data_IF_657702690423
#
_entry.id   IF_657702690423
#
_cell.length_a   1.000
_cell.length_b   1.000
_cell.length_c   1.000
_cell.angle_alpha   90.00
_cell.angle_beta   90.00
_cell.angle_gamma   90.00
#
_symmetry.space_group_name_H-M   'P 1'
#
loop_
_entity.id
_entity.type
_entity.pdbx_description
1 polymer ?
#
# COMPACT_ATOMS: atom_id res chain seq x y z
N UNK A 1 12.82 -13.28 4.27
CA UNK A 1 12.66 -11.82 3.86
C UNK A 1 11.05 -11.58 3.55
N UNK A 2 10.11 -11.23 3.86
CA UNK A 2 8.81 -10.50 3.91
C UNK A 2 8.94 -8.85 3.18
N UNK A 3 8.79 -8.86 1.86
CA UNK A 3 8.85 -7.36 1.08
C UNK A 3 7.46 -6.91 1.32
N UNK A 4 7.70 -5.74 1.68
CA UNK A 4 6.03 -4.38 2.24
C UNK A 4 6.29 -3.39 0.81
N UNK A 5 5.50 -3.60 0.23
CA UNK A 5 6.05 -3.01 -1.27
C UNK A 5 4.62 -1.48 -1.21
N UNK A 6 4.72 -0.10 -0.90
CA UNK A 6 3.34 0.44 -1.27
C UNK A 6 4.25 2.25 -1.81
N UNK A 7 3.40 2.80 -2.72
CA UNK A 7 3.70 4.01 -3.08
C UNK A 7 3.61 5.17 -2.11
N UNK A 8 3.13 4.91 -1.40
CA UNK A 8 3.08 5.96 -0.05
C UNK A 8 3.47 5.47 1.51
N UNK A 9 3.80 6.36 1.94
CA UNK A 9 4.47 6.01 3.42
C UNK A 9 4.37 6.80 4.19
N UNK A 10 4.21 6.52 5.94
CA UNK A 10 4.69 8.07 7.03
C UNK A 10 5.60 8.56 6.34
N UNK A 11 5.31 9.78 6.86
CA UNK A 11 4.96 10.64 7.20
C UNK A 11 3.27 10.90 6.66
N UNK A 12 3.11 10.52 5.12
CA UNK A 12 2.08 10.45 4.48
C UNK A 12 0.53 9.99 5.25
N UNK A 13 -0.27 10.79 5.76
CA UNK A 13 -1.35 9.77 6.35
C UNK A 13 -2.70 9.65 5.64
N UNK A 14 -2.66 8.45 5.14
CA UNK A 14 -3.46 7.78 4.60
C UNK A 14 -3.69 6.68 4.68
N UNK A 15 -5.03 5.85 4.65
CA UNK A 15 -5.55 4.55 5.29
C UNK A 15 -4.27 3.56 4.25
N UNK A 16 -3.80 3.69 3.08
CA UNK A 16 -3.40 2.45 2.75
C UNK A 16 -1.76 2.76 3.23
N UNK A 17 -0.85 3.52 3.68
CA UNK A 17 0.02 3.71 4.02
C UNK A 17 0.09 3.54 5.41
N UNK A 18 -0.66 4.00 6.19
CA UNK A 18 -0.99 3.31 7.47
C UNK A 18 -1.23 1.48 7.68
N UNK A 19 -1.68 1.14 6.51
CA UNK A 19 -2.44 -0.34 6.76
C UNK A 19 -0.83 -0.96 5.90
N UNK A 20 0.26 -0.69 5.14
CA UNK A 20 1.42 -0.95 5.07
C UNK A 20 2.19 -0.87 5.94
N UNK A 21 2.55 0.35 6.80
CA UNK A 21 2.96 0.35 8.23
C UNK A 21 2.36 -0.90 8.98
N UNK A 22 1.27 -0.89 9.54
CA UNK A 22 1.03 -1.71 9.93
C UNK A 22 1.17 -3.22 9.75
N UNK A 23 1.11 -3.54 8.47
CA UNK A 23 1.48 -4.92 8.24
C UNK A 23 3.06 -5.04 8.49
N UNK A 24 4.06 -4.48 8.21
CA UNK A 24 5.45 -4.13 8.52
C UNK A 24 5.54 -4.02 9.47
N UNK A 25 4.82 -3.72 10.36
CA UNK A 25 5.20 -3.84 12.27
C UNK A 25 5.26 -4.83 12.43
N UNK A 26 3.45 -5.15 12.49
CA UNK A 26 3.40 -6.59 12.88
C UNK A 26 3.76 -7.88 12.46
N UNK A 27 4.38 -7.94 11.54
CA UNK A 27 5.23 -9.45 10.43
C UNK A 27 6.36 -9.12 11.85
N UNK A 28 7.34 -7.63 12.03
CA UNK A 28 8.56 -7.66 12.70
C UNK A 28 8.08 -8.61 13.95
N UNK A 29 7.25 -7.83 14.52
CA UNK A 29 6.95 -8.05 15.78
C UNK A 29 6.41 -9.81 16.11
N UNK A 30 6.23 -10.45 15.11
CA UNK A 30 5.66 -11.47 14.91
C UNK A 30 7.46 -12.39 14.82
N UNK A 31 8.43 -12.03 14.30
CA UNK A 31 9.48 -12.49 14.24
C UNK A 31 9.90 -12.52 13.07
N UNK A 32 8.99 -12.22 12.13
CA UNK A 32 9.63 -12.08 10.34
C UNK A 32 10.77 -11.47 10.08
N UNK A 33 11.39 -11.68 9.39
CA UNK A 33 11.99 -10.65 8.62
C UNK A 33 11.60 -9.77 7.42
N UNK A 34 11.20 -8.08 7.89
CA UNK A 34 10.74 -7.69 6.80
C UNK A 34 11.54 -6.28 6.21
N UNK A 35 11.07 -5.76 5.43
CA UNK A 35 11.64 -5.05 4.47
C UNK A 35 10.31 -3.91 3.98
N UNK A 36 10.49 -2.32 3.89
CA UNK A 36 9.62 -1.44 2.86
C UNK A 36 10.48 -1.16 1.89
N UNK A 37 9.18 -1.44 1.01
CA UNK A 37 10.17 -0.43 -0.31
C UNK A 37 8.81 0.86 -0.75
N UNK A 38 9.51 1.68 -0.36
CA UNK A 38 8.13 2.88 -1.23
C UNK A 38 9.23 4.13 -1.75
N UNK A 39 8.06 5.01 -2.37
CA UNK A 39 8.98 6.13 -2.93
C UNK A 39 9.67 7.24 -1.42
N UNK A 40 10.69 8.12 -1.96
CA UNK A 40 11.14 8.87 -1.50
C UNK A 40 10.01 10.06 -0.97
N UNK A 41 9.52 10.48 0.19
CA UNK A 41 8.88 11.74 0.97
C UNK A 41 9.73 12.62 1.69
N UNK A 42 9.06 14.01 1.89
CA UNK A 42 9.96 14.90 2.51
C UNK A 42 9.69 14.27 4.00
N UNK A 43 10.69 14.84 4.87
CA UNK A 43 10.27 14.37 6.34
C UNK A 43 9.81 13.19 6.77
N UNK A 44 10.66 11.92 5.97
CA UNK A 44 10.79 10.42 6.70
C UNK A 44 12.01 9.81 7.52
N UNK A 45 12.74 10.99 8.20
CA UNK A 45 13.97 10.75 8.70
C UNK A 45 13.47 10.05 9.82
N UNK A 46 12.39 10.40 10.65
CA UNK A 46 12.16 10.07 11.87
C UNK A 46 11.20 8.87 11.87
N UNK A 47 10.15 8.51 10.88
CA UNK A 47 9.86 7.21 10.54
C UNK A 47 11.07 6.29 10.50
N UNK A 48 11.76 6.43 9.49
CA UNK A 48 13.22 5.38 9.15
C UNK A 48 13.87 5.33 10.88
N UNK A 49 13.97 6.43 11.18
CA UNK A 49 15.03 5.85 12.71
C UNK A 49 14.10 5.77 13.88
N UNK A 50 12.85 5.31 13.60
CA UNK A 50 11.98 4.73 14.82
C UNK A 50 11.86 3.32 14.52
N UNK A 51 11.02 3.03 13.36
CA UNK A 51 11.41 1.72 12.17
C UNK A 51 12.08 0.25 12.68
N UNK A 52 11.29 -0.42 13.38
CA UNK A 52 12.41 -1.87 13.48
C UNK A 52 12.74 -2.57 12.16
N UNK A 53 12.08 -2.06 11.27
CA UNK A 53 12.59 -2.60 9.82
C UNK A 53 12.93 -1.96 9.14
N UNK A 54 14.12 -2.65 8.04
CA UNK A 54 15.02 -1.41 7.26
C UNK A 54 13.62 -1.04 6.14
N UNK A 55 13.53 0.59 5.95
CA UNK A 55 12.54 1.19 4.77
C UNK A 55 13.68 1.95 3.49
N UNK A 56 13.07 0.99 2.22
CA UNK A 56 14.07 1.53 1.19
C UNK A 56 13.29 2.20 0.19
N UNK A 57 14.05 3.83 -0.28
CA UNK A 57 13.37 4.95 -1.07
C UNK A 57 13.21 4.94 -2.34
N UNK A 58 13.09 4.54 -3.13
CA UNK A 58 13.36 5.27 -4.42
C UNK A 58 13.20 6.46 -4.94
N UNK A 59 13.80 7.17 -5.84
CA UNK A 59 13.58 8.06 -6.33
C UNK A 59 12.09 8.88 -6.58
N UNK A 60 11.92 9.69 -6.58
CA UNK A 60 10.58 10.37 -6.52
C UNK A 60 10.15 11.46 -6.96
N UNK A 61 9.22 11.93 -7.78
CA UNK A 61 8.71 13.65 -8.01
C UNK A 61 7.38 14.02 -7.39
N UNK A 62 6.80 15.18 -7.08
CA UNK A 62 5.69 15.23 -6.46
C UNK A 62 4.68 15.44 -7.48
N UNK A 63 3.16 14.69 -7.68
CA UNK A 63 2.25 14.82 -8.28
C UNK A 63 1.65 16.05 -8.11
N UNK A 64 1.81 16.73 -9.44
CA UNK A 64 1.14 18.07 -9.64
C UNK A 64 -0.49 18.20 -8.80
N UNK A 65 -0.39 19.10 -8.08
CA UNK A 65 -1.89 19.67 -7.37
C UNK A 65 -1.95 18.18 -6.80
N UNK A 66 -1.91 17.72 -6.02
CA UNK A 66 -1.95 16.55 -5.64
C UNK A 66 -0.72 16.23 -3.88
N UNK A 67 -0.49 17.15 -3.44
CA UNK A 67 0.78 17.13 -2.05
C UNK A 67 -0.45 16.44 -1.45
N UNK A 68 0.04 15.31 -0.48
CA UNK A 68 1.80 15.49 -0.11
C UNK A 68 1.89 14.12 -1.47
N UNK A 69 1.39 13.53 -1.61
CA UNK A 69 1.74 12.12 -2.71
C UNK A 69 2.98 12.69 -4.61
N UNK A 70 3.33 11.43 -3.96
CA UNK A 70 4.76 11.54 -4.71
C UNK A 70 4.66 10.41 -6.28
N UNK A 71 5.36 10.41 -7.56
CA UNK A 71 5.33 9.55 -7.93
C UNK A 71 6.56 8.57 -7.97
N UNK A 72 6.50 7.63 -7.69
CA UNK A 72 8.07 6.65 -7.36
C UNK A 72 8.74 6.84 -9.06
N UNK A 73 9.82 6.61 -9.17
CA UNK A 73 10.84 6.65 -10.17
C UNK A 73 11.69 5.42 -9.81
N UNK A 74 11.50 3.85 -9.30
CA UNK A 74 12.38 3.28 -9.20
C UNK A 74 13.49 2.65 -10.51
N UNK A 75 12.60 2.64 -11.33
CA UNK A 75 13.46 2.09 -12.80
C UNK A 75 14.70 3.40 -13.06
N UNK A 76 14.15 4.33 -12.89
CA UNK A 76 15.30 5.41 -13.00
C UNK A 76 16.42 5.80 -12.38
N UNK A 77 16.35 5.08 -10.64
CA UNK A 77 17.09 4.66 -9.97
C UNK A 77 17.92 4.08 -9.58
N UNK A 78 19.16 4.14 -10.31
CA UNK A 78 20.28 2.98 -10.82
C UNK A 78 20.60 2.42 -9.31
N UNK A 79 21.11 3.14 -8.37
CA UNK A 79 21.74 2.87 -6.99
C UNK A 79 20.51 1.77 -6.24
N UNK A 80 19.48 2.17 -6.39
CA UNK A 80 18.02 1.79 -5.26
C UNK A 80 17.96 0.20 -6.29
N UNK A 81 17.99 0.15 -7.84
CA UNK A 81 17.28 -0.81 -8.50
C UNK A 81 18.78 -2.37 -8.57
N UNK A 82 19.86 -1.89 -8.34
CA UNK A 82 21.15 -2.28 -7.95
C UNK A 82 21.25 -3.49 -6.47
N UNK A 83 20.65 -2.49 -5.40
CA UNK A 83 20.42 -2.42 -3.89
C UNK A 83 19.33 -3.94 -4.21
N UNK A 84 18.24 -3.27 -4.78
CA UNK A 84 16.75 -4.17 -5.07
C UNK A 84 17.35 -5.64 -5.31
N UNK A 85 18.30 -5.56 -6.57
CA UNK A 85 18.34 -6.68 -7.49
C UNK A 85 19.25 -8.08 -6.14
N UNK A 86 20.13 -7.50 -5.03
CA UNK A 86 20.51 -8.08 -4.23
C UNK A 86 19.41 -8.91 -3.14
N UNK A 87 18.67 -8.16 -2.71
CA UNK A 87 17.58 -8.36 -1.94
C UNK A 87 16.68 -9.87 -2.23
N UNK A 88 16.80 -10.47 -1.47
CA UNK A 88 16.02 -11.83 -1.30
C UNK A 88 15.19 -11.58 -0.30
N UNK A 89 14.00 -12.23 -1.59
CA UNK A 89 12.49 -12.21 -0.41
C UNK A 89 12.09 -13.76 -0.67
N UNK A 90 11.36 -13.78 0.02
CA UNK A 90 10.53 -15.17 0.45
C UNK A 90 9.07 -14.88 -0.33
N UNK A 91 8.41 -13.80 -0.04
CA UNK A 91 7.40 -13.40 -0.34
C UNK A 91 7.33 -11.79 -0.37
N UNK A 92 6.45 -11.28 -1.43
CA UNK A 92 6.21 -9.62 -1.43
C UNK A 92 4.67 -9.68 -1.13
N UNK A 93 4.21 -8.58 -0.28
CA UNK A 93 2.76 -8.31 -0.36
C UNK A 93 2.90 -6.36 -1.04
N UNK A 94 2.12 -6.02 -1.83
CA UNK A 94 2.03 -5.08 -2.25
C UNK A 94 0.88 -4.62 -2.05
N UNK A 95 0.57 -3.37 -1.70
CA UNK A 95 0.17 -2.35 -1.21
C UNK A 95 -1.19 -1.13 -2.49
N UNK A 96 -0.31 -1.01 -3.29
CA UNK A 96 -0.44 -0.09 -4.46
C UNK A 96 -0.47 -0.68 -5.98
N UNK A 97 -1.03 -0.45 -7.11
CA UNK A 97 -0.97 -1.12 -8.19
C UNK A 97 -0.26 -0.18 -9.09
N UNK A 98 0.78 0.30 -8.74
CA UNK A 98 1.90 1.44 -9.31
C UNK A 98 3.35 1.25 -9.77
N UNK A 99 3.86 1.58 -9.48
CA UNK A 99 5.19 2.14 -9.82
C UNK A 99 6.14 1.05 -8.59
N UNK A 100 5.52 1.02 -7.50
CA UNK A 100 6.21 0.48 -6.54
C UNK A 100 5.61 -1.33 -6.57
N UNK A 101 4.74 -1.39 -7.15
CA UNK A 101 3.86 -2.53 -7.79
C UNK A 101 4.30 -3.55 -8.49
N UNK A 102 4.51 -2.62 -10.19
CA UNK A 102 4.68 -2.73 -11.39
C UNK A 102 6.47 -3.53 -10.51
N UNK A 103 6.98 -2.84 -9.71
CA UNK A 103 8.63 -3.44 -9.00
C UNK A 103 8.35 -4.65 -8.36
N UNK A 104 6.94 -4.60 -7.47
CA UNK A 104 6.40 -5.91 -6.84
C UNK A 104 6.43 -7.15 -7.94
N UNK A 105 6.04 -7.39 -8.68
CA UNK A 105 5.58 -8.24 -10.00
C UNK A 105 6.81 -8.77 -10.52
N UNK A 106 7.96 -7.27 -10.63
CA UNK A 106 9.06 -7.61 -11.78
C UNK A 106 10.19 -8.49 -10.23
N UNK A 107 9.96 -8.38 -9.39
CA UNK A 107 10.87 -9.19 -8.56
C UNK A 107 10.39 -10.48 -8.24
N UNK A 108 9.42 -10.40 -7.93
CA UNK A 108 8.37 -11.76 -7.54
C UNK A 108 8.48 -13.06 -8.40
N UNK A 109 8.29 -12.47 -10.34
CA UNK A 109 8.51 -13.05 -11.44
C UNK A 109 10.02 -13.44 -11.93
N UNK A 110 11.55 -12.69 -11.22
CA UNK A 110 12.29 -12.93 -11.34
C UNK A 110 12.62 -14.07 -10.40
N UNK A 111 12.42 -13.65 -9.11
CA UNK A 111 12.79 -14.96 -8.01
C UNK A 111 12.19 -15.80 -7.63
N UNK A 112 11.01 -16.03 -8.76
CA UNK A 112 10.05 -17.09 -8.56
C UNK A 112 9.05 -17.50 -6.98
N UNK A 113 8.65 -16.19 -6.39
CA UNK A 113 8.24 -16.02 -5.26
C UNK A 113 7.01 -15.42 -5.35
N UNK A 114 5.64 -15.80 -4.14
CA UNK A 114 4.77 -15.02 -4.09
C UNK A 114 4.35 -13.90 -4.07
N UNK A 115 3.73 -13.40 -4.63
CA UNK A 115 2.91 -12.30 -4.54
C UNK A 115 1.42 -12.03 -3.70
N UNK A 116 1.30 -11.10 -2.83
CA UNK A 116 -0.12 -10.87 -2.04
C UNK A 116 -0.42 -9.61 -3.20
N UNK A 117 -1.09 -9.18 -2.98
CA UNK A 117 -1.57 -7.57 -3.71
C UNK A 117 -3.12 -7.51 -3.07
N UNK A 118 -2.69 -6.36 -1.93
CA UNK A 118 -4.38 -5.58 -1.17
C UNK A 118 -5.22 -4.29 -2.18
N UNK A 119 -6.05 -4.72 -2.68
CA UNK A 119 -7.16 -3.83 -3.05
C UNK A 119 -7.39 -3.01 -2.31
N UNK A 120 -7.36 -1.57 -1.80
CA UNK A 120 -7.43 -0.54 -1.09
C UNK A 120 -8.54 0.38 -1.46
N UNK A 121 -8.95 1.22 -2.45
CA UNK A 121 -9.35 2.17 -3.20
C UNK A 121 -10.80 2.15 -4.45
N UNK A 122 -11.41 2.82 -4.59
CA UNK A 122 -11.87 2.81 -5.46
C UNK A 122 -11.42 3.78 -6.78
N UNK A 123 -10.33 3.26 -6.99
CA UNK A 123 -9.33 3.87 -7.92
C UNK A 123 -10.12 5.18 -9.45
N UNK A 124 -10.97 4.42 -9.97
CA UNK A 124 -11.82 4.75 -10.67
C UNK A 124 -11.63 6.37 -10.64
N UNK A 125 -13.23 6.43 -9.20
CA UNK A 125 -13.63 7.38 -8.34
C UNK A 125 -12.57 8.53 -8.65
N UNK A 126 -11.15 7.89 -8.23
CA UNK A 126 -10.09 8.93 -8.47
C UNK A 126 -9.54 9.75 -9.30
N UNK A 127 -9.22 8.47 -10.05
CA UNK A 127 -9.45 9.08 -11.84
C UNK A 127 -10.15 9.90 -12.17
N UNK A 128 -11.25 9.48 -12.01
CA UNK A 128 -12.51 10.21 -12.83
C UNK A 128 -12.73 11.62 -12.49
N UNK A 129 -12.27 12.05 -11.18
CA UNK A 129 -12.01 13.37 -10.92
C UNK A 129 -10.84 14.05 -11.45
N UNK A 130 -9.82 13.41 -11.41
CA UNK A 130 -8.51 14.25 -12.30
C UNK A 130 -8.32 14.23 -13.28
N UNK A 131 -9.04 12.86 -14.35
CA UNK A 131 -9.00 12.80 -15.78
C UNK A 131 -10.26 12.78 -16.24
N UNK A 132 -10.83 13.80 -16.95
CA UNK A 132 -11.64 14.15 -17.33
C UNK A 132 -12.13 13.46 -19.11
N UNK A 133 -11.29 11.88 -19.41
CA UNK A 133 -11.63 11.52 -20.76
C UNK A 133 -11.82 9.90 -20.35
N UNK A 134 -12.81 9.84 -20.74
CA UNK A 134 -13.54 8.12 -19.98
C UNK A 134 -12.27 7.12 -20.96
N UNK A 135 -11.80 6.89 -21.74
CA UNK A 135 -11.40 5.97 -22.67
C UNK A 135 -9.90 6.03 -22.01
N UNK A 136 -9.34 7.16 -21.62
CA UNK A 136 -7.86 7.24 -20.60
C UNK A 136 -8.41 6.58 -19.15
N UNK A 137 -9.18 6.83 -18.63
CA UNK A 137 -9.82 6.34 -16.95
C UNK A 137 -9.80 4.78 -17.33
N UNK A 138 -10.65 4.52 -18.41
CA UNK A 138 -10.99 2.92 -18.58
C UNK A 138 -9.49 1.90 -18.42
N UNK A 139 -8.78 2.76 -19.56
CA UNK A 139 -7.30 2.34 -19.38
C UNK A 139 -6.49 1.61 -18.27
N UNK A 140 -7.01 3.39 -17.59
CA UNK A 140 -5.79 2.93 -16.06
C UNK A 140 -6.32 1.97 -15.20
N UNK A 141 -7.90 1.82 -15.55
CA UNK A 141 -8.47 1.08 -14.79
C UNK A 141 -8.25 -0.66 -15.19
N UNK A 142 -8.11 -0.93 -16.40
CA UNK A 142 -7.70 -2.17 -17.05
C UNK A 142 -6.22 -1.92 -16.41
N UNK A 143 -5.44 -1.19 -16.26
CA UNK A 143 -3.41 -1.60 -15.98
C UNK A 143 -3.74 -1.82 -14.86
N UNK A 144 -4.83 -1.32 -13.66
CA UNK A 144 -4.69 -1.72 -12.42
C UNK A 144 -5.42 -3.28 -12.37
N UNK A 145 -6.38 -4.16 -12.95
CA UNK A 145 -6.66 -4.96 -12.74
C UNK A 145 -5.70 -6.13 -13.32
N UNK A 146 -5.08 -5.75 -14.58
CA UNK A 146 -3.58 -6.71 -15.14
C UNK A 146 -2.76 -6.56 -13.87
N UNK A 147 -2.33 -6.04 -13.24
CA UNK A 147 -1.63 -6.10 -12.04
C UNK A 147 -2.10 -7.05 -11.05
N UNK A 148 -3.87 -7.00 -10.21
CA UNK A 148 -4.06 -7.72 -9.47
C UNK A 148 -4.19 -9.54 -10.08
N UNK A 149 -4.44 -9.42 -11.53
CA UNK A 149 -4.73 -10.59 -12.22
C UNK A 149 -2.56 -11.33 -12.18
N UNK A 150 -1.82 -10.81 -11.88
CA UNK A 150 -0.37 -11.03 -11.86
C UNK A 150 -0.08 -11.59 -10.23
N UNK A 151 -1.04 -11.54 -9.19
CA UNK A 151 -0.88 -11.81 -7.91
C UNK A 151 -1.28 -13.24 -7.44
N UNK A 152 -0.19 -13.90 -7.16
CA UNK A 152 -0.79 -15.14 -6.36
C UNK A 152 -1.86 -15.28 -4.98
N UNK A 153 -2.40 -14.60 -4.75
CA UNK A 153 -3.55 -14.12 -3.49
C UNK A 153 -3.62 -12.60 -3.72
N UNK A 154 -5.01 -11.72 -3.72
CA UNK A 154 -5.61 -10.81 -3.77
C UNK A 154 -6.53 -10.35 -2.46
N UNK A 155 -6.14 -9.69 -1.53
CA UNK A 155 -6.95 -9.33 -0.54
C UNK A 155 -7.62 -7.98 -0.79
N UNK A 156 -9.05 -7.96 -0.19
CA UNK A 156 -9.53 -6.83 0.30
C UNK A 156 -9.54 -6.91 1.56
N UNK A 157 -9.80 -5.21 1.83
CA UNK A 157 -10.06 -5.05 3.54
C UNK A 157 -11.92 -5.40 4.03
N UNK A 158 -12.32 -5.17 3.09
CA UNK A 158 -13.88 -5.76 3.83
C UNK A 158 -14.74 -6.29 2.19
N UNK A 159 -15.73 -7.38 2.65
CA UNK A 159 -16.39 -7.64 1.61
C UNK A 159 -17.42 -7.01 0.93
N UNK A 160 -17.46 -5.45 1.17
CA UNK A 160 -17.97 -4.95 0.24
C UNK A 160 -17.26 -4.36 -0.96
N UNK A 161 -15.92 -4.25 -0.70
CA UNK A 161 -14.93 -3.62 -1.89
C UNK A 161 -15.17 -4.85 -3.02
N UNK A 162 -15.52 -5.79 -2.77
CA UNK A 162 -15.44 -7.10 -3.86
C UNK A 162 -16.50 -6.63 -4.78
N UNK A 163 -17.13 -6.04 -4.83
CA UNK A 163 -17.95 -5.28 -5.69
C UNK A 163 -17.75 -4.31 -6.60
N UNK A 164 -16.68 -3.43 -6.41
CA UNK A 164 -15.94 -2.68 -6.94
C UNK A 164 -15.04 -3.20 -7.45
N UNK A 165 -13.85 -4.15 -7.47
CA UNK A 165 -13.45 -5.29 -7.74
C UNK A 165 -13.57 -5.98 -9.15
N UNK A 166 -14.64 -6.42 -8.56
CA UNK A 166 -15.89 -6.88 -9.99
C UNK A 166 -16.29 -6.20 -11.05
N UNK A 167 -16.59 -4.51 -10.68
CA UNK A 167 -16.91 -3.68 -11.67
C UNK A 167 -15.67 -3.24 -12.26
N UNK A 168 -14.29 -3.63 -12.22
CA UNK A 168 -13.78 -3.13 -12.42
C UNK A 168 -13.01 -4.11 -13.93
N UNK A 169 -13.69 -5.34 -13.60
CA UNK A 169 -13.57 -6.73 -14.57
C UNK A 169 -12.69 -7.87 -14.13
N UNK A 170 -12.16 -7.43 -12.38
CA UNK A 170 -11.55 -9.03 -11.77
C UNK A 170 -11.81 -10.29 -11.51
N UNK A 171 -11.56 -11.22 -12.23
CA UNK A 171 -12.58 -12.46 -12.00
C UNK A 171 -11.64 -13.38 -10.98
N UNK A 172 -10.52 -13.09 -10.39
CA UNK A 172 -9.53 -13.85 -10.02
C UNK A 172 -10.38 -14.05 -8.32
N UNK A 173 -9.55 -15.07 -7.82
CA UNK A 173 -10.56 -15.23 -6.51
C UNK A 173 -9.86 -13.84 -5.21
N UNK A 174 -10.44 -13.65 -4.18
CA UNK A 174 -10.15 -12.61 -3.52
C UNK A 174 -10.43 -13.68 -1.94
N UNK A 175 -9.59 -12.57 -0.78
CA UNK A 175 -9.98 -13.04 0.49
C UNK A 175 -10.11 -12.11 0.93
N UNK A 176 -11.11 -12.09 1.91
CA UNK A 176 -10.79 -10.60 3.11
C UNK A 176 -10.28 -10.97 4.12
N UNK A 177 -9.63 -9.89 4.38
CA UNK A 177 -8.23 -9.86 4.78
C UNK A 177 -8.15 -8.68 5.86
N UNK A 178 -9.00 -8.17 6.86
CA UNK A 178 -9.45 -7.07 7.73
C UNK A 178 -8.08 -6.09 7.80
N UNK A 179 -8.29 -4.83 7.67
CA UNK A 179 -7.00 -4.30 8.20
C UNK A 179 -7.18 -4.34 9.86
N UNK A 180 -5.75 -4.86 10.37
CA UNK A 180 -5.83 -4.62 11.70
C UNK A 180 -6.06 -3.00 12.04
N UNK A 181 -5.70 -2.38 13.40
CA UNK A 181 -5.83 -1.25 14.06
C UNK A 181 -5.11 -1.40 15.46
N UNK A 182 -4.38 -0.39 16.05
CA UNK A 182 -3.90 -0.55 17.48
C UNK A 182 -4.82 -0.09 18.39
N UNK A 183 -6.05 0.30 17.91
CA UNK A 183 -6.86 1.16 19.07
C UNK A 183 -7.31 0.00 19.14
N UNK A 184 -7.23 -0.32 20.61
CA UNK A 184 -8.39 -0.96 21.65
C UNK A 184 -8.69 -0.60 22.82
N UNK A 185 -9.69 0.03 22.66
CA UNK A 185 -10.45 0.73 23.92
C UNK A 185 -11.65 -0.34 24.35
N UNK A 186 -11.89 -0.49 25.71
CA UNK A 186 -12.82 -0.99 25.88
C UNK A 186 -14.00 -0.39 26.16
N UNK A 187 -15.34 -1.47 26.32
CA UNK A 187 -16.25 -0.54 26.39
C UNK A 187 -16.60 0.68 27.25
N UNK A 188 -15.80 0.44 28.21
CA UNK A 188 -16.16 1.14 29.87
C UNK A 188 -15.19 2.89 29.04
N UNK A 189 -14.24 2.13 28.39
CA UNK A 189 -13.33 3.49 28.06
C UNK A 189 -14.08 4.47 26.89
N UNK A 190 -14.25 3.50 25.92
CA UNK A 190 -15.61 4.02 24.67
C UNK A 190 -16.64 5.02 25.21
N UNK A 191 -17.38 4.22 26.75
CA UNK A 191 -18.21 5.16 26.92
C UNK A 191 -17.77 6.59 27.67
N UNK A 192 -16.84 6.78 28.49
CA UNK A 192 -15.89 7.55 28.94
C UNK A 192 -15.63 8.76 28.00
N UNK A 193 -14.43 7.90 26.92
CA UNK A 193 -14.10 8.85 25.72
C UNK A 193 -15.62 9.74 25.04
N UNK A 194 -16.48 8.91 25.03
CA UNK A 194 -17.89 9.47 24.60
C UNK A 194 -18.90 10.48 25.31
N UNK A 195 -18.78 10.19 27.06
CA UNK A 195 -19.22 11.94 27.71
C UNK A 195 -18.13 12.54 27.78
N UNK A 196 -16.99 12.64 28.37
CA UNK A 196 -15.78 13.75 27.71
C UNK A 196 -15.95 14.44 26.41
N UNK A 197 -15.55 13.72 24.98
CA UNK A 197 -16.43 14.44 24.32
C UNK A 197 -18.01 14.82 23.63
N UNK A 198 -19.08 14.70 24.44
CA UNK A 198 -20.47 15.26 24.28
C UNK A 198 -20.15 16.04 25.06
N UNK A 199 -19.58 15.84 26.25
CA UNK A 199 -19.22 17.49 27.13
C UNK A 199 -18.35 18.79 26.58
N UNK A 200 -17.71 18.41 25.90
CA UNK A 200 -16.94 19.43 24.65
C UNK A 200 -17.41 19.88 24.02
N UNK A 201 -18.46 19.25 22.93
CA UNK A 201 -18.66 19.71 21.70
C UNK A 201 -20.00 20.62 22.16
N UNK A 202 -21.27 20.23 23.22
CA UNK A 202 -22.09 20.53 23.67
C UNK A 202 -23.08 20.04 23.40
#
# INVERSE_FOLDING_TARGET
>A
MIGIFNDNYPPVLDGVAIAAQNYAYWLKEKGNDVSVITPYAPNMQEVIATASYPIHRCLSIPIPFRPPYRFGLPFLDIPFMLKCSKMKFDLVHAHCPFTTGTLACQITQRQNIPLVATFHSKYRQDFEHNVHCKPIVDMMVKHIIHFYEQADEVWIPLPAVEETLREYGFKGHVEVMENGNDFYASKEQIAIMRGAMRHELG
#
